data_IF_031654010639
#
_entry.id   IF_031654010639
#
_cell.length_a   1.000
_cell.length_b   1.000
_cell.length_c   1.000
_cell.angle_alpha   90.00
_cell.angle_beta   90.00
_cell.angle_gamma   90.00
#
_symmetry.space_group_name_H-M   'P 1'
#
loop_
_entity.id
_entity.type
_entity.pdbx_description
1 polymer ?
#
# COMPACT_ATOMS: atom_id res chain seq x y z
N UNK A 1 -8.76 -36.59 47.44
CA UNK A 1 -10.11 -36.04 46.57
C UNK A 1 -9.82 -34.61 46.52
N UNK A 2 -9.02 -33.63 45.60
CA UNK A 2 -8.37 -32.36 45.22
C UNK A 2 -9.90 -31.46 45.61
N UNK A 3 -10.71 -31.01 46.48
CA UNK A 3 -11.00 -29.64 46.25
C UNK A 3 -11.07 -28.99 45.30
N UNK A 4 -11.62 -28.93 43.92
CA UNK A 4 -11.63 -27.24 43.27
C UNK A 4 -12.10 -26.33 43.75
N UNK A 5 -11.40 -25.05 43.82
CA UNK A 5 -12.03 -24.30 44.73
C UNK A 5 -12.57 -23.26 43.65
N UNK A 6 -13.87 -23.19 43.37
CA UNK A 6 -14.79 -22.60 42.71
C UNK A 6 -14.31 -21.13 43.12
N UNK A 7 -14.25 -19.97 41.81
CA UNK A 7 -14.27 -18.83 41.71
C UNK A 7 -15.42 -18.09 42.65
N UNK A 8 -14.88 -17.12 43.28
CA UNK A 8 -16.44 -16.44 44.20
C UNK A 8 -17.13 -15.33 43.21
N UNK A 9 -18.56 -15.11 43.57
CA UNK A 9 -18.90 -14.13 42.87
C UNK A 9 -18.39 -12.89 43.00
N UNK A 10 -17.65 -12.55 44.17
CA UNK A 10 -16.91 -11.40 43.96
C UNK A 10 -15.57 -11.01 43.06
N UNK A 11 -15.00 -11.76 43.23
CA UNK A 11 -13.75 -12.61 42.23
C UNK A 11 -14.66 -12.24 40.53
N UNK A 12 -15.29 -13.17 40.06
CA UNK A 12 -15.79 -12.20 38.78
C UNK A 12 -16.34 -11.46 38.68
N UNK A 13 -16.74 -10.18 39.64
CA UNK A 13 -16.99 -8.86 39.10
C UNK A 13 -16.26 -7.99 39.21
N UNK A 14 -15.07 -8.25 40.06
CA UNK A 14 -13.43 -7.41 40.04
C UNK A 14 -12.98 -8.31 38.55
N UNK A 15 -12.62 -9.34 38.04
CA UNK A 15 -12.53 -9.31 36.86
C UNK A 15 -13.09 -9.10 35.63
N UNK A 16 -14.42 -8.82 35.69
CA UNK A 16 -14.95 -7.90 34.51
C UNK A 16 -14.94 -6.35 34.65
N UNK A 17 -14.91 -5.61 35.71
CA UNK A 17 -14.59 -4.45 36.09
C UNK A 17 -13.02 -4.72 35.54
N UNK A 18 -11.90 -5.05 35.79
CA UNK A 18 -10.68 -5.12 35.18
C UNK A 18 -10.27 -5.00 33.80
N UNK A 19 -11.11 -6.06 32.99
CA UNK A 19 -11.65 -6.48 31.89
C UNK A 19 -12.54 -5.39 31.31
N UNK A 20 -13.09 -4.27 31.37
CA UNK A 20 -14.03 -3.53 31.17
C UNK A 20 -12.52 -1.92 31.43
N UNK A 21 -12.11 -2.03 32.39
CA UNK A 21 -10.88 -0.89 32.24
C UNK A 21 -9.56 -0.99 30.87
N UNK A 22 -9.17 -2.25 30.80
CA UNK A 22 -8.04 -2.60 30.12
C UNK A 22 -8.69 -2.21 28.85
N UNK A 23 -10.07 -2.84 28.80
CA UNK A 23 -10.81 -2.80 26.99
C UNK A 23 -11.04 -1.15 26.84
N UNK A 24 -11.38 -0.56 27.93
CA UNK A 24 -11.34 1.24 27.39
C UNK A 24 -10.02 1.76 27.04
N UNK A 25 -9.06 1.55 27.47
CA UNK A 25 -7.61 2.03 26.54
C UNK A 25 -6.91 0.93 25.65
N UNK A 26 -7.38 -0.36 25.26
CA UNK A 26 -6.90 -1.06 24.39
C UNK A 26 -7.30 -0.52 23.17
N UNK A 27 -8.67 -0.60 22.90
CA UNK A 27 -9.38 -0.46 21.91
C UNK A 27 -9.00 0.90 20.80
N UNK A 28 -9.47 1.91 21.43
CA UNK A 28 -9.13 2.66 20.61
C UNK A 28 -7.48 3.12 20.34
N UNK A 29 -6.35 2.58 20.89
CA UNK A 29 -5.53 2.10 20.18
C UNK A 29 -5.14 1.43 18.71
N UNK A 30 -5.96 0.17 18.85
CA UNK A 30 -6.35 -0.70 17.92
C UNK A 30 -6.74 -0.28 16.58
N UNK A 31 -7.79 0.68 16.63
CA UNK A 31 -8.41 1.46 15.77
C UNK A 31 -7.04 2.97 14.91
N UNK A 32 -6.35 3.01 15.90
CA UNK A 32 -5.28 3.99 15.54
C UNK A 32 -4.25 2.92 14.62
N UNK A 33 -4.13 1.82 14.59
CA UNK A 33 -2.88 0.67 13.62
C UNK A 33 -3.39 0.96 11.96
N UNK A 34 -4.58 1.06 11.93
CA UNK A 34 -5.17 1.11 10.95
C UNK A 34 -5.07 2.06 9.62
N UNK A 35 -4.82 3.64 10.54
CA UNK A 35 -4.53 4.48 10.17
C UNK A 35 -2.82 4.87 9.66
N UNK A 36 -2.52 4.38 10.60
CA UNK A 36 -0.93 4.31 10.56
C UNK A 36 -0.38 3.23 9.38
N UNK A 37 -1.13 2.12 9.44
CA UNK A 37 -0.95 1.22 7.99
C UNK A 37 -1.56 2.16 6.69
N UNK A 38 -2.69 2.64 6.25
CA UNK A 38 -2.98 2.92 5.50
C UNK A 38 -1.62 4.04 5.02
N UNK A 39 -1.53 4.98 5.95
CA UNK A 39 -0.32 6.35 5.79
C UNK A 39 1.09 5.29 5.04
N UNK A 40 1.32 4.28 5.79
CA UNK A 40 2.26 3.59 5.26
C UNK A 40 2.23 3.00 4.17
N UNK A 41 1.44 2.70 3.72
CA UNK A 41 1.03 2.05 2.34
C UNK A 41 0.95 3.10 1.46
N UNK A 42 0.54 4.54 1.39
CA UNK A 42 0.37 5.55 0.87
C UNK A 42 1.23 5.86 0.39
N UNK A 43 2.47 5.90 1.39
CA UNK A 43 3.78 6.86 1.50
C UNK A 43 4.56 5.71 0.45
N UNK A 44 4.28 4.48 0.32
CA UNK A 44 5.25 3.62 0.01
C UNK A 44 4.73 3.49 -1.38
N UNK A 45 3.89 2.92 -1.94
CA UNK A 45 2.46 3.90 -3.55
C UNK A 45 3.26 4.81 -4.01
N UNK A 46 3.16 6.02 -3.69
CA UNK A 46 3.64 7.24 -4.01
C UNK A 46 5.62 7.27 -4.44
N UNK A 47 6.06 6.42 -3.36
CA UNK A 47 7.43 6.22 -3.49
C UNK A 47 7.82 5.11 -4.61
N UNK A 48 6.80 4.22 -4.76
CA UNK A 48 7.28 3.17 -6.01
C UNK A 48 6.73 4.04 -7.32
N UNK A 49 5.89 4.82 -6.90
CA UNK A 49 5.29 6.00 -8.32
C UNK A 49 6.61 6.86 -9.10
N UNK A 50 7.06 7.73 -7.87
CA UNK A 50 7.89 8.23 -8.06
C UNK A 50 9.30 7.69 -8.43
N UNK A 51 9.50 6.42 -8.06
CA UNK A 51 10.61 5.72 -8.69
C UNK A 51 10.25 5.07 -9.85
N UNK A 52 9.35 4.63 -10.49
CA UNK A 52 9.17 4.63 -11.66
C UNK A 52 9.20 5.08 -12.52
N UNK A 53 9.03 6.56 -12.66
CA UNK A 53 9.55 7.29 -13.15
C UNK A 53 10.53 8.03 -13.41
N UNK A 54 11.14 8.28 -11.95
CA UNK A 54 12.93 8.22 -12.14
C UNK A 54 13.51 7.60 -12.66
N UNK A 55 13.07 5.86 -12.61
CA UNK A 55 13.62 4.75 -13.24
C UNK A 55 13.32 5.10 -14.76
N UNK A 56 12.25 5.42 -15.33
CA UNK A 56 12.31 5.33 -16.35
C UNK A 56 13.28 6.49 -17.93
N UNK A 57 13.11 7.33 -16.64
CA UNK A 57 14.28 8.51 -16.75
C UNK A 57 15.51 8.40 -17.10
N UNK A 58 16.67 7.16 -16.05
CA UNK A 58 17.55 7.17 -16.05
C UNK A 58 18.12 5.68 -16.77
N UNK A 59 16.94 4.60 -16.76
CA UNK A 59 17.00 4.02 -17.84
C UNK A 59 16.95 4.22 -19.62
N UNK A 60 16.18 5.29 -19.76
CA UNK A 60 15.71 5.83 -20.98
C UNK A 60 14.99 4.51 -21.69
N UNK A 61 14.48 3.56 -20.97
CA UNK A 61 13.12 2.62 -21.20
C UNK A 61 11.86 3.04 -20.44
N UNK A 62 10.75 2.50 -21.10
CA UNK A 62 9.46 2.58 -20.30
C UNK A 62 9.57 1.80 -19.10
N UNK A 63 9.05 2.13 -18.54
CA UNK A 63 8.54 1.79 -16.92
C UNK A 63 6.92 1.27 -17.15
N UNK A 64 6.45 0.28 -17.11
CA UNK A 64 5.20 0.26 -16.42
C UNK A 64 4.73 -0.50 -14.94
N UNK A 65 4.09 0.74 -14.77
CA UNK A 65 3.16 0.11 -13.13
C UNK A 65 2.12 -0.46 -13.43
N UNK A 66 1.69 -1.58 -12.59
CA UNK A 66 0.93 -2.53 -12.93
C UNK A 66 -0.02 -3.04 -11.30
N UNK A 67 -1.24 -2.79 -11.58
CA UNK A 67 -2.16 -2.93 -10.03
C UNK A 67 -2.44 -4.20 -10.61
N UNK A 68 -3.09 -5.11 -9.30
CA UNK A 68 -3.47 -6.12 -9.46
C UNK A 68 -4.85 -6.62 -7.90
N UNK A 69 -5.31 -5.93 -7.72
CA UNK A 69 -6.48 -6.19 -6.63
C UNK A 69 -5.38 -5.11 -5.64
N UNK A 70 -4.72 -5.58 -4.27
CA UNK A 70 -3.80 -4.33 -3.37
C UNK A 70 -2.55 -4.64 -3.44
N UNK A 71 -2.29 -5.41 -4.79
CA UNK A 71 -0.70 -5.67 -5.34
C UNK A 71 -0.43 -4.81 -6.17
N UNK A 72 0.47 -4.09 -6.40
CA UNK A 72 1.34 -3.39 -7.21
C UNK A 72 2.88 -3.74 -7.87
N UNK A 73 3.38 -3.65 -8.69
CA UNK A 73 4.48 -4.25 -9.73
C UNK A 73 4.79 -3.20 -10.33
N UNK A 74 6.60 -2.94 -10.64
CA UNK A 74 7.16 -2.27 -11.58
C UNK A 74 7.63 -2.95 -12.32
N UNK A 75 7.47 -3.02 -13.68
CA UNK A 75 7.62 -3.57 -14.58
C UNK A 75 8.61 -3.31 -15.57
N UNK A 76 9.92 -3.74 -16.56
CA UNK A 76 10.36 -2.92 -17.25
C UNK A 76 10.12 -4.04 -18.81
N UNK A 77 10.56 -3.53 -19.51
CA UNK A 77 10.62 -4.47 -20.99
C UNK A 77 12.14 -5.59 -21.15
N UNK A 78 11.65 -6.43 -21.34
CA UNK A 78 12.44 -7.86 -21.00
C UNK A 78 14.12 -7.78 -21.37
N UNK A 79 14.28 -7.05 -22.96
CA UNK A 79 15.33 -7.03 -23.58
C UNK A 79 15.78 -5.81 -23.82
N UNK A 80 15.15 -5.01 -24.08
CA UNK A 80 15.15 -3.82 -24.79
C UNK A 80 14.02 -2.77 -24.81
N UNK A 81 14.23 -1.07 -24.63
CA UNK A 81 13.38 -0.85 -24.33
C UNK A 81 11.81 -0.77 -25.68
N UNK A 82 12.09 -1.38 -26.84
CA UNK A 82 11.31 -1.56 -27.64
C UNK A 82 10.30 -2.86 -27.54
N UNK A 83 10.70 -3.45 -26.40
CA UNK A 83 9.72 -5.03 -26.48
C UNK A 83 8.47 -4.80 -25.85
N UNK A 84 7.64 -5.60 -26.09
CA UNK A 84 6.46 -5.12 -25.98
C UNK A 84 6.49 -6.29 -24.33
N UNK A 85 6.77 -7.58 -24.27
CA UNK A 85 7.03 -8.29 -23.09
C UNK A 85 7.77 -7.53 -21.87
N UNK A 86 6.74 -7.14 -21.02
CA UNK A 86 7.58 -6.94 -19.33
C UNK A 86 7.66 -7.68 -18.35
N UNK A 87 8.78 -7.73 -17.68
CA UNK A 87 8.95 -8.48 -16.38
C UNK A 87 9.45 -7.81 -14.94
N UNK A 88 8.58 -8.25 -13.87
CA UNK A 88 9.11 -7.50 -12.80
C UNK A 88 10.20 -6.72 -12.55
N UNK A 89 10.20 -5.84 -12.07
CA UNK A 89 11.83 -5.16 -11.46
C UNK A 89 11.80 -5.71 -10.26
N UNK A 90 12.85 -6.23 -9.56
CA UNK A 90 13.07 -7.03 -8.60
C UNK A 90 14.53 -6.79 -8.22
N UNK A 91 14.17 -6.68 -6.07
CA UNK A 91 16.10 -6.06 -6.06
C UNK A 91 15.79 -4.48 -5.43
N UNK A 92 14.90 -3.83 -5.82
CA UNK A 92 14.38 -2.77 -5.05
C UNK A 92 12.70 -2.61 -4.07
N UNK A 93 13.09 -1.98 -2.80
CA UNK A 93 12.49 -2.16 -1.93
C UNK A 93 11.13 -1.68 -2.17
N UNK A 94 10.97 -0.77 -3.63
CA UNK A 94 9.49 -0.44 -3.88
C UNK A 94 9.28 -0.84 -5.42
N UNK A 95 9.61 -2.30 -5.64
CA UNK A 95 9.39 -2.57 -6.84
C UNK A 95 8.29 -3.22 -7.06
N UNK A 96 7.51 -3.87 -5.98
CA UNK A 96 6.58 -4.47 -6.08
C UNK A 96 6.21 -5.07 -4.80
N UNK A 97 5.01 -4.64 -4.02
CA UNK A 97 4.27 -4.96 -2.75
C UNK A 97 2.86 -5.43 -2.55
N UNK A 98 2.58 -5.58 -1.48
CA UNK A 98 0.75 -5.75 -1.14
C UNK A 98 0.53 -4.65 -0.22
N UNK A 99 -0.32 -4.11 -0.42
CA UNK A 99 -0.86 -3.47 0.06
C UNK A 99 -1.77 -3.88 1.53
N UNK A 100 -1.85 -3.82 2.37
CA UNK A 100 -2.57 -4.65 3.55
C UNK A 100 -3.99 -3.64 3.81
N UNK A 101 -4.15 -2.24 3.24
CA UNK A 101 -5.82 -1.52 3.99
C UNK A 101 -6.56 -1.95 2.90
N UNK A 102 -6.19 -2.02 1.49
CA UNK A 102 -7.02 -1.75 0.61
C UNK A 102 -6.31 -1.05 -0.49
N UNK A 103 -6.27 -1.47 -1.81
CA UNK A 103 -6.26 -0.33 -3.05
C UNK A 103 -7.03 -0.88 -4.13
N UNK A 104 -7.17 0.55 -4.72
CA UNK A 104 -8.25 0.43 -5.80
C UNK A 104 -7.44 1.39 -6.79
N UNK A 105 -7.18 1.39 -8.12
CA UNK A 105 -6.88 2.15 -9.20
C UNK A 105 -7.86 2.52 -10.66
N UNK A 106 -8.06 3.42 -11.06
CA UNK A 106 -9.00 3.68 -12.37
C UNK A 106 -8.21 2.83 -13.22
N UNK A 107 -6.72 2.40 -13.26
CA UNK A 107 -6.40 1.76 -13.93
C UNK A 107 -5.38 0.09 -13.53
N UNK A 108 -5.49 -0.34 -14.06
CA UNK A 108 -4.91 -2.09 -14.02
C UNK A 108 -3.40 -1.94 -14.10
N UNK A 109 -3.37 -0.85 -15.68
CA UNK A 109 -1.57 -0.62 -15.77
C UNK A 109 -1.36 0.67 -16.46
N UNK A 110 -0.28 1.35 -16.52
CA UNK A 110 0.08 2.23 -17.21
C UNK A 110 1.63 2.68 -17.09
N UNK A 111 2.01 3.13 -18.72
CA UNK A 111 3.73 3.25 -18.42
C UNK A 111 4.01 4.92 -18.21
N UNK A 112 4.72 5.01 -17.43
CA UNK A 112 6.02 6.15 -17.45
C UNK A 112 7.02 5.46 -19.02
N UNK A 113 7.08 6.79 -19.65
CA UNK A 113 7.49 7.06 -20.88
C UNK A 113 9.62 7.21 -20.63
N UNK A 114 10.68 7.13 -21.57
CA UNK A 114 11.82 7.81 -20.98
C UNK A 114 12.10 9.37 -20.63
N UNK A 115 10.75 9.80 -21.14
CA UNK A 115 10.75 11.47 -20.94
C UNK A 115 9.44 11.70 -19.42
N UNK A 116 9.78 10.80 -18.60
CA UNK A 116 9.18 10.56 -17.14
C UNK A 116 7.97 11.11 -17.24
N UNK A 117 7.27 10.85 -18.90
CA UNK A 117 5.68 11.14 -18.98
C UNK A 117 4.57 9.99 -18.37
N UNK A 118 3.81 10.00 -18.04
CA UNK A 118 2.61 9.10 -17.67
C UNK A 118 2.04 8.76 -19.30
N UNK A 119 1.53 7.93 -19.43
CA UNK A 119 0.47 7.13 -20.71
C UNK A 119 -0.85 7.87 -20.52
N UNK A 120 -1.77 8.01 -19.18
CA UNK A 120 -2.67 7.90 -18.32
C UNK A 120 -3.08 8.90 -18.09
N UNK A 121 -3.88 9.35 -17.12
CA UNK A 121 -4.36 10.24 -16.30
C UNK A 121 -4.81 8.76 -14.93
N UNK A 122 -3.84 8.68 -13.99
CA UNK A 122 -4.35 7.16 -13.06
C UNK A 122 -4.37 8.16 -11.51
N UNK A 123 -5.95 7.60 -10.91
CA UNK A 123 -6.12 7.97 -9.82
C UNK A 123 -5.81 6.65 -8.79
N UNK A 124 -5.19 6.28 -7.64
CA UNK A 124 -5.00 5.03 -6.72
C UNK A 124 -5.77 5.54 -5.58
N UNK A 125 -6.59 4.78 -4.94
CA UNK A 125 -7.22 5.04 -3.29
C UNK A 125 -6.66 3.90 -2.61
N UNK A 126 -6.06 4.41 -1.43
CA UNK A 126 -5.19 3.81 -0.55
C UNK A 126 -5.95 3.89 0.73
N UNK A 127 -6.51 2.76 1.66
CA UNK A 127 -7.12 2.15 2.55
C UNK A 127 -8.76 3.21 2.50
N UNK A 128 -9.42 3.35 0.93
CA UNK A 128 -10.83 3.89 0.76
C UNK A 128 -10.71 5.55 0.66
N UNK A 129 -9.79 6.11 1.52
CA UNK A 129 -9.74 7.61 1.68
C UNK A 129 -8.48 8.76 0.95
N UNK A 130 -7.49 7.99 1.06
CA UNK A 130 -6.49 8.85 0.58
C UNK A 130 -5.77 8.32 -0.67
N UNK A 131 -6.15 9.50 -1.66
CA UNK A 131 -5.87 9.13 -2.98
C UNK A 131 -4.30 9.57 -3.69
N UNK A 132 -3.82 8.81 -4.33
CA UNK A 132 -2.97 9.72 -5.41
C UNK A 132 -3.09 9.21 -6.56
N UNK A 133 -2.39 11.13 -7.19
CA UNK A 133 -2.98 10.93 -8.80
C UNK A 133 -1.72 11.23 -9.98
N UNK A 134 -1.87 10.71 -10.71
CA UNK A 134 -0.84 10.38 -11.85
C UNK A 134 -1.04 11.67 -12.85
N UNK A 135 -0.42 12.17 -13.24
CA UNK A 135 -1.36 13.22 -14.32
C UNK A 135 -0.67 12.84 -15.60
N UNK A 136 -1.21 12.49 -16.42
CA UNK A 136 -0.83 12.24 -17.91
C UNK A 136 -0.04 13.46 -18.67
N UNK A 137 0.85 12.36 -19.61
CA UNK A 137 1.62 13.93 -20.43
C UNK A 137 2.94 14.32 -19.49
N UNK A 138 2.83 14.13 -17.97
CA UNK A 138 3.50 14.68 -17.51
C UNK A 138 4.50 13.65 -16.29
N UNK A 139 3.73 12.89 -15.61
CA UNK A 139 4.07 12.09 -14.75
C UNK A 139 4.20 12.25 -13.35
N UNK A 140 3.53 13.84 -13.41
CA UNK A 140 3.75 14.48 -11.75
C UNK A 140 2.79 13.44 -11.04
N UNK A 141 3.61 12.85 -9.84
CA UNK A 141 2.63 12.05 -8.70
C UNK A 141 2.08 12.88 -7.68
N UNK A 142 1.04 13.24 -7.58
CA UNK A 142 0.47 14.14 -6.67
C UNK A 142 0.20 13.13 -5.71
N UNK A 143 0.58 13.23 -4.46
CA UNK A 143 0.68 12.93 -3.01
C UNK A 143 0.69 13.77 -2.35
N UNK A 144 -0.87 14.25 -1.82
CA UNK A 144 -1.05 15.36 -1.07
C UNK A 144 -1.18 14.90 0.63
#
# INVERSE_FOLDING_TARGET
>A
MKQEAGFTLVELVVIIILLGILAAFALPRFVDIETFRARASYDEVAGALRYAQKLAVASGCNVQFVVSGNNFALQRPAADCSDTSYIDISGHPVSGNSVDVGMTSSHSSFIFDPMGRSSETVTLTIGGTETIRVVAETGYVDAP
#
